data_IF_389577144749
#
_entry.id   IF_389577144749
#
_cell.length_a   1.000
_cell.length_b   1.000
_cell.length_c   1.000
_cell.angle_alpha   90.00
_cell.angle_beta   90.00
_cell.angle_gamma   90.00
#
_symmetry.space_group_name_H-M   'P 1'
#
loop_
_entity.id
_entity.type
_entity.pdbx_description
1 polymer ?
#
# COMPACT_ATOMS: atom_id res chain seq x y z
N UNK A 1 -23.17 -13.43 12.98
CA UNK A 1 -22.62 -13.25 11.78
C UNK A 1 -21.33 -14.37 11.49
N UNK A 2 -20.77 -15.36 11.17
CA UNK A 2 -19.61 -15.63 11.52
C UNK A 2 -19.01 -15.38 9.84
N UNK A 3 -17.52 -15.96 9.71
CA UNK A 3 -16.12 -15.74 8.63
C UNK A 3 -16.88 -17.07 7.89
N UNK A 4 -18.12 -17.86 7.96
CA UNK A 4 -18.48 -18.01 6.89
C UNK A 4 -19.41 -17.90 5.89
N UNK A 5 -20.45 -16.94 7.07
CA UNK A 5 -21.44 -15.99 6.10
C UNK A 5 -20.82 -14.91 4.82
N UNK A 6 -19.93 -14.88 5.25
CA UNK A 6 -18.59 -13.59 4.53
C UNK A 6 -18.11 -14.10 3.29
N UNK A 7 -17.98 -15.61 3.60
CA UNK A 7 -17.72 -16.27 1.98
C UNK A 7 -18.42 -16.35 1.04
N UNK A 8 -19.51 -16.72 1.94
CA UNK A 8 -20.90 -16.82 0.53
C UNK A 8 -21.37 -15.80 -0.16
N UNK A 9 -20.94 -14.39 0.37
CA UNK A 9 -21.82 -13.24 -0.17
C UNK A 9 -20.50 -12.88 -1.07
N UNK A 10 -18.94 -13.08 -0.41
CA UNK A 10 -17.85 -12.79 -1.81
C UNK A 10 -18.11 -13.95 -2.76
N UNK A 11 -18.62 -14.98 -2.66
CA UNK A 11 -18.79 -16.00 -3.98
C UNK A 11 -19.64 -15.26 -4.34
N UNK A 12 -20.94 -14.58 -4.17
CA UNK A 12 -22.10 -14.42 -4.86
C UNK A 12 -21.69 -12.81 -5.80
N UNK A 13 -20.90 -12.13 -5.18
CA UNK A 13 -20.10 -10.62 -5.23
C UNK A 13 -19.63 -11.33 -6.87
N UNK A 14 -18.79 -12.17 -6.54
CA UNK A 14 -17.97 -12.86 -8.00
C UNK A 14 -18.52 -13.45 -9.30
N UNK A 15 -19.56 -13.87 -9.01
CA UNK A 15 -20.17 -14.65 -9.86
C UNK A 15 -21.43 -13.78 -10.94
N UNK A 16 -21.68 -12.58 -9.63
CA UNK A 16 -22.30 -11.14 -10.32
C UNK A 16 -21.49 -10.39 -11.45
N UNK A 17 -20.12 -10.31 -11.09
CA UNK A 17 -19.22 -9.60 -11.88
C UNK A 17 -18.89 -10.75 -13.11
N UNK A 18 -19.42 -11.49 -13.53
CA UNK A 18 -18.92 -12.68 -14.41
C UNK A 18 -17.65 -13.19 -14.44
N UNK A 19 -17.40 -12.78 -13.34
CA UNK A 19 -15.82 -13.84 -13.29
C UNK A 19 -16.44 -15.14 -12.60
N UNK A 20 -15.42 -16.20 -13.05
CA UNK A 20 -14.92 -17.20 -12.75
C UNK A 20 -15.02 -17.87 -11.34
N UNK A 21 -15.32 -18.45 -10.41
CA UNK A 21 -14.92 -19.13 -9.38
C UNK A 21 -13.89 -20.09 -9.54
N UNK A 22 -12.91 -19.89 -8.18
CA UNK A 22 -11.81 -20.65 -8.37
C UNK A 22 -12.28 -21.91 -7.67
N UNK A 23 -12.82 -22.89 -8.80
CA UNK A 23 -13.30 -24.04 -8.01
C UNK A 23 -12.40 -25.22 -8.01
N UNK A 24 -11.17 -24.65 -8.35
CA UNK A 24 -10.12 -25.65 -8.29
C UNK A 24 -8.52 -25.66 -7.45
N UNK A 25 -9.21 -24.44 -6.66
CA UNK A 25 -8.05 -24.04 -5.49
C UNK A 25 -7.03 -24.84 -4.91
N UNK A 26 -6.38 -25.94 -5.71
CA UNK A 26 -5.82 -27.34 -4.96
C UNK A 26 -5.46 -26.67 -3.40
N UNK A 27 -5.28 -27.74 -3.09
CA UNK A 27 -5.22 -28.37 -1.57
C UNK A 27 -3.96 -27.65 -1.23
N UNK A 28 -3.91 -26.25 -0.25
CA UNK A 28 -2.61 -25.88 -0.03
C UNK A 28 -3.19 -25.63 1.66
N UNK A 29 -2.30 -26.16 2.85
CA UNK A 29 -2.20 -25.98 3.90
C UNK A 29 -2.24 -24.93 4.30
N UNK A 30 -3.15 -24.65 5.73
CA UNK A 30 -3.06 -22.78 6.37
C UNK A 30 -1.29 -22.63 6.45
N UNK A 31 -0.50 -23.67 6.95
CA UNK A 31 0.69 -23.39 7.44
C UNK A 31 1.40 -22.77 5.91
N UNK A 32 1.27 -23.65 4.95
CA UNK A 32 2.05 -23.52 3.70
C UNK A 32 1.58 -21.89 2.79
N UNK A 33 0.08 -21.64 2.79
CA UNK A 33 -0.40 -20.59 2.38
C UNK A 33 0.22 -19.35 3.24
N UNK A 34 0.32 -19.34 4.62
CA UNK A 34 1.21 -18.62 5.65
C UNK A 34 2.52 -17.99 4.73
N UNK A 35 3.63 -19.25 4.92
CA UNK A 35 5.04 -19.18 4.80
C UNK A 35 4.66 -18.18 3.15
N UNK A 36 4.25 -18.82 2.31
CA UNK A 36 3.93 -18.21 0.77
C UNK A 36 3.31 -16.58 0.55
N UNK A 37 3.04 -16.44 1.16
CA UNK A 37 2.21 -14.84 1.86
C UNK A 37 3.79 -14.28 2.63
N UNK A 38 4.14 -14.79 3.30
CA UNK A 38 5.25 -14.21 4.07
C UNK A 38 6.54 -13.77 2.82
N UNK A 39 6.84 -14.80 2.58
CA UNK A 39 7.80 -14.86 1.30
C UNK A 39 7.61 -14.07 0.55
N UNK A 40 6.13 -13.69 -0.15
CA UNK A 40 5.91 -12.70 -1.50
C UNK A 40 5.66 -11.45 -0.58
N UNK A 41 6.05 -10.81 0.54
CA UNK A 41 5.90 -9.78 1.16
C UNK A 41 7.10 -9.42 1.24
N UNK A 42 8.17 -10.21 1.86
CA UNK A 42 9.61 -9.81 2.18
C UNK A 42 10.13 -9.66 0.70
N UNK A 43 9.45 -10.40 -0.27
CA UNK A 43 10.30 -9.88 -1.98
C UNK A 43 9.53 -8.64 -2.18
N UNK A 44 8.40 -8.05 -2.21
CA UNK A 44 7.75 -6.59 -2.33
C UNK A 44 8.41 -5.73 -1.47
N UNK A 45 8.59 -6.14 -0.27
CA UNK A 45 9.38 -5.18 0.83
C UNK A 45 11.11 -4.96 0.36
N UNK A 46 11.85 -5.88 0.34
CA UNK A 46 12.91 -5.85 -0.51
C UNK A 46 12.88 -4.82 -1.88
N UNK A 47 11.83 -4.95 -2.48
CA UNK A 47 11.64 -3.73 -4.03
C UNK A 47 11.26 -2.56 -3.51
N UNK A 48 10.30 -2.83 -2.66
CA UNK A 48 9.77 -0.99 -2.22
C UNK A 48 11.26 -0.30 -1.57
N UNK A 49 11.82 -1.26 -0.51
CA UNK A 49 12.98 -0.80 -0.13
C UNK A 49 13.89 0.88 -0.40
N UNK A 50 13.79 0.78 -1.59
CA UNK A 50 14.33 1.88 -2.30
C UNK A 50 13.30 2.88 -2.55
N UNK A 51 11.74 2.27 -3.02
CA UNK A 51 10.91 3.31 -3.23
C UNK A 51 10.63 4.49 -2.14
N UNK A 52 11.16 5.70 -1.98
CA UNK A 52 10.41 6.47 -1.17
C UNK A 52 8.87 6.45 -0.93
N UNK A 53 8.58 6.42 0.48
CA UNK A 53 7.34 6.45 0.45
C UNK A 53 6.16 7.85 0.20
N UNK A 54 4.85 7.84 0.33
CA UNK A 54 4.52 8.92 0.00
C UNK A 54 4.77 9.98 1.37
N UNK A 55 4.87 9.23 2.44
CA UNK A 55 5.18 10.27 3.88
C UNK A 55 6.56 10.88 3.22
N UNK A 56 7.42 10.41 2.80
CA UNK A 56 8.50 10.74 3.06
C UNK A 56 8.99 11.56 1.95
N UNK A 57 8.18 11.59 0.43
CA UNK A 57 7.65 12.43 -0.58
C UNK A 57 7.47 13.88 0.08
N UNK A 58 6.59 13.63 0.79
CA UNK A 58 5.62 14.68 1.37
C UNK A 58 6.39 15.61 2.36
N UNK A 59 7.39 14.56 2.84
CA UNK A 59 8.06 15.38 3.88
C UNK A 59 9.09 16.40 3.22
N UNK A 60 9.79 15.81 2.62
CA UNK A 60 10.67 16.79 1.36
C UNK A 60 10.34 17.89 0.78
N UNK A 61 8.72 17.83 0.12
CA UNK A 61 8.49 18.85 -0.71
C UNK A 61 8.00 19.85 1.00
N UNK A 62 7.43 19.65 1.97
CA UNK A 62 6.94 20.43 3.07
C UNK A 62 8.58 21.43 3.40
N UNK A 63 9.73 20.47 3.79
CA UNK A 63 11.27 20.79 4.31
C UNK A 63 11.46 21.91 2.85
N UNK A 64 11.66 21.65 1.28
CA UNK A 64 11.60 22.27 0.49
C UNK A 64 10.77 23.77 0.06
N UNK A 65 9.30 23.73 0.68
CA UNK A 65 8.94 24.84 0.52
C UNK A 65 8.85 25.34 2.07
N UNK A 66 9.24 24.82 3.09
CA UNK A 66 9.49 25.84 3.95
C UNK A 66 11.19 26.67 4.12
N UNK A 67 12.04 25.66 3.05
CA UNK A 67 13.08 26.95 2.75
C UNK A 67 13.18 27.46 2.23
N UNK A 68 12.10 27.69 0.93
CA UNK A 68 11.98 28.86 -0.29
C UNK A 68 10.97 29.89 0.91
N UNK A 69 10.42 29.62 1.68
CA UNK A 69 10.04 30.54 2.42
C UNK A 69 10.63 31.47 3.47
N UNK A 70 11.95 30.98 4.05
CA UNK A 70 12.83 31.58 4.64
C UNK A 70 13.93 32.31 4.28
N UNK A 71 13.93 31.82 3.08
CA UNK A 71 14.57 32.87 1.57
C UNK A 71 13.54 33.84 1.30
N UNK A 72 12.70 33.76 0.87
CA UNK A 72 11.26 34.53 0.20
C UNK A 72 11.40 36.05 1.52
N UNK A 73 11.51 35.17 2.84
CA UNK A 73 11.95 36.53 3.88
C UNK A 73 12.88 37.04 4.55
N UNK A 74 14.22 36.95 3.80
CA UNK A 74 14.99 37.39 3.81
C UNK A 74 15.04 38.64 3.04
N UNK A 75 14.66 38.36 1.48
CA UNK A 75 14.89 39.38 0.78
C UNK A 75 14.02 40.55 0.61
N UNK A 76 13.13 40.19 1.87
CA UNK A 76 12.14 41.32 2.03
C UNK A 76 12.37 42.33 3.08
N UNK A 77 13.59 41.94 4.08
CA UNK A 77 14.33 42.62 5.15
C UNK A 77 15.77 43.36 4.71
N UNK A 78 16.32 43.03 3.32
CA UNK A 78 17.09 44.10 3.15
C UNK A 78 16.98 44.60 2.24
N UNK A 79 15.88 45.87 2.19
CA UNK A 79 15.62 47.06 1.22
C UNK A 79 15.05 48.14 2.31
N UNK A 80 15.25 48.14 3.77
CA UNK A 80 15.51 49.10 5.10
C UNK A 80 16.97 49.67 5.03
#
# INVERSE_FOLDING_TARGET
MYMKDWIEKLDDFIKMSGSELLNHAGKISHEEAKIKAELEYEKYKERSKDQLTQVEKDFIQNFKNAQKQLEHGKDKNGER
#
